data_IF_150627620615
#
_entry.id   IF_150627620615
#
_cell.length_a   1.000
_cell.length_b   1.000
_cell.length_c   1.000
_cell.angle_alpha   90.00
_cell.angle_beta   90.00
_cell.angle_gamma   90.00
#
_symmetry.space_group_name_H-M   'P 1'
#
loop_
_entity.id
_entity.type
_entity.pdbx_description
1 polymer ?
#
# COMPACT_ATOMS: atom_id res chain seq x y z
N UNK A 1 -27.57 9.07 -21.77
CA UNK A 1 -27.80 10.37 -21.02
C UNK A 1 -27.40 10.04 -19.68
N UNK A 2 -26.52 10.39 -19.24
CA UNK A 2 -25.59 10.30 -17.67
C UNK A 2 -27.00 11.02 -16.73
N UNK A 3 -27.64 10.64 -15.37
CA UNK A 3 -28.25 11.05 -14.62
C UNK A 3 -27.20 11.85 -13.97
N UNK A 4 -27.76 13.33 -13.89
CA UNK A 4 -26.75 13.80 -12.55
C UNK A 4 -27.56 13.51 -11.36
N UNK A 5 -26.79 12.87 -10.30
CA UNK A 5 -27.60 12.36 -9.01
C UNK A 5 -26.69 13.54 -8.12
N UNK A 6 -26.57 12.88 -6.90
CA UNK A 6 -26.33 13.81 -5.53
C UNK A 6 -24.53 14.04 -5.88
N UNK A 7 -24.24 12.80 -6.17
CA UNK A 7 -22.97 12.58 -5.88
C UNK A 7 -21.88 13.40 -6.44
N UNK A 8 -22.61 13.79 -8.32
CA UNK A 8 -22.59 14.80 -8.89
C UNK A 8 -22.47 16.11 -8.36
N UNK A 9 -23.12 16.60 -7.70
CA UNK A 9 -23.62 17.85 -7.18
C UNK A 9 -22.60 17.98 -6.12
N UNK A 10 -22.16 17.31 -5.32
CA UNK A 10 -20.91 17.07 -4.06
C UNK A 10 -19.74 17.68 -4.98
N UNK A 11 -19.42 16.57 -5.70
CA UNK A 11 -18.30 16.97 -6.29
C UNK A 11 -17.97 17.81 -7.59
N UNK A 12 -19.26 18.67 -8.03
CA UNK A 12 -19.64 20.13 -7.93
C UNK A 12 -19.12 21.36 -7.60
N UNK A 13 -19.27 21.26 -6.25
CA UNK A 13 -19.55 21.94 -5.13
C UNK A 13 -18.10 21.92 -4.39
N UNK A 14 -17.10 20.90 -4.59
CA UNK A 14 -16.14 20.62 -4.07
C UNK A 14 -14.51 20.73 -4.86
N UNK A 15 -15.48 21.45 -6.70
CA UNK A 15 -15.13 21.49 -7.97
C UNK A 15 -13.58 20.15 -8.01
N UNK A 16 -14.34 19.34 -7.75
CA UNK A 16 -13.64 17.50 -7.65
C UNK A 16 -13.93 17.02 -9.43
N UNK A 17 -14.90 17.95 -9.77
CA UNK A 17 -15.39 17.23 -11.35
C UNK A 17 -14.55 17.86 -12.37
N UNK A 18 -14.55 16.51 -13.50
CA UNK A 18 -13.49 17.04 -14.28
C UNK A 18 -14.08 19.20 -15.52
N UNK A 19 -13.35 19.79 -15.80
CA UNK A 19 -13.57 20.70 -16.33
C UNK A 19 -14.66 20.58 -17.51
N UNK A 20 -14.96 19.22 -18.23
CA UNK A 20 -15.64 19.13 -19.26
C UNK A 20 -17.37 18.76 -18.43
N UNK A 21 -17.33 17.97 -17.51
CA UNK A 21 -18.38 17.60 -16.97
C UNK A 21 -18.88 18.20 -16.10
N UNK A 22 -17.70 19.03 -15.79
CA UNK A 22 -18.64 20.58 -15.01
C UNK A 22 -19.13 21.66 -15.51
N UNK A 23 -18.68 22.01 -16.80
CA UNK A 23 -19.41 22.88 -17.88
C UNK A 23 -20.75 21.87 -18.04
N UNK A 24 -20.94 20.64 -18.67
CA UNK A 24 -22.22 20.05 -18.86
C UNK A 24 -23.20 20.10 -17.87
N UNK A 25 -22.50 19.81 -16.35
CA UNK A 25 -24.12 19.59 -15.49
C UNK A 25 -24.13 21.24 -15.52
N UNK A 26 -23.24 21.96 -15.11
CA UNK A 26 -23.83 23.53 -15.18
C UNK A 26 -24.29 24.21 -16.07
N UNK A 27 -24.50 23.27 -17.08
CA UNK A 27 -25.32 23.70 -18.04
C UNK A 27 -26.65 23.01 -18.27
N UNK A 28 -26.55 21.59 -17.80
CA UNK A 28 -28.29 20.99 -17.64
C UNK A 28 -28.91 22.28 -15.91
N UNK A 29 -28.15 22.78 -15.17
CA UNK A 29 -28.62 23.49 -13.78
C UNK A 29 -29.20 24.68 -14.48
N UNK A 30 -28.79 25.25 -15.25
CA UNK A 30 -29.25 26.43 -15.88
C UNK A 30 -30.25 26.00 -16.77
N UNK A 31 -30.84 25.22 -17.36
CA UNK A 31 -31.78 24.73 -18.22
C UNK A 31 -32.72 23.78 -17.18
N UNK A 32 -33.14 23.41 -16.29
CA UNK A 32 -33.47 22.79 -15.42
C UNK A 32 -33.89 23.21 -13.67
N UNK A 33 -34.93 23.80 -13.62
CA UNK A 33 -35.21 24.81 -12.20
C UNK A 33 -35.32 23.73 -10.95
N UNK A 34 -35.26 22.83 -11.37
CA UNK A 34 -35.97 21.94 -10.21
C UNK A 34 -34.27 21.41 -9.71
N UNK A 35 -33.58 20.91 -10.64
CA UNK A 35 -31.98 20.58 -10.44
C UNK A 35 -31.68 21.27 -10.01
N UNK A 36 -31.74 22.99 -10.00
CA UNK A 36 -30.96 24.20 -9.92
C UNK A 36 -31.45 24.09 -8.38
N UNK A 37 -32.58 24.27 -8.33
CA UNK A 37 -33.29 24.64 -6.60
C UNK A 37 -32.38 23.41 -5.59
N UNK A 38 -32.55 22.00 -6.30
CA UNK A 38 -31.90 20.76 -5.38
C UNK A 38 -29.99 21.33 -5.12
N UNK A 39 -29.47 21.57 -6.07
CA UNK A 39 -27.94 21.88 -6.30
C UNK A 39 -28.08 23.12 -4.87
N UNK A 40 -28.68 24.26 -5.22
CA UNK A 40 -28.74 24.96 -4.38
C UNK A 40 -28.94 24.79 -2.88
N UNK A 41 -30.10 24.23 -2.67
CA UNK A 41 -30.14 23.60 -1.21
C UNK A 41 -29.26 22.48 -0.56
N UNK A 42 -28.44 21.61 -1.92
CA UNK A 42 -27.10 20.85 -1.01
C UNK A 42 -26.05 21.86 -0.60
N UNK A 43 -25.64 23.30 -1.47
CA UNK A 43 -24.75 23.96 -1.35
C UNK A 43 -25.23 24.59 0.41
N UNK A 44 -26.17 25.44 0.40
CA UNK A 44 -26.84 25.68 1.55
C UNK A 44 -26.51 24.82 2.99
N UNK A 45 -26.88 23.33 2.93
CA UNK A 45 -26.75 22.30 3.53
C UNK A 45 -24.95 22.55 3.80
N UNK A 46 -24.16 22.26 2.62
CA UNK A 46 -22.70 21.89 3.00
C UNK A 46 -21.99 23.73 3.22
N UNK A 47 -22.01 24.45 3.18
CA UNK A 47 -21.78 25.87 3.44
C UNK A 47 -22.20 26.20 5.36
N UNK A 48 -23.19 25.53 5.61
CA UNK A 48 -23.51 25.43 7.21
C UNK A 48 -22.76 24.66 7.99
N UNK A 49 -21.58 24.08 7.50
CA UNK A 49 -20.63 23.54 8.45
C UNK A 49 -19.41 24.39 8.28
N UNK A 50 -18.99 24.97 9.69
CA UNK A 50 -18.32 26.11 9.98
C UNK A 50 -16.79 25.51 9.70
N UNK A 51 -15.96 25.84 8.61
CA UNK A 51 -14.45 25.82 8.76
C UNK A 51 -13.95 25.24 10.14
N UNK A 52 -13.27 24.74 10.37
CA UNK A 52 -13.02 24.19 12.35
C UNK A 52 -10.91 25.71 12.30
N UNK A 53 -11.33 26.09 12.71
CA UNK A 53 -10.38 26.89 13.22
C UNK A 53 -9.01 25.60 13.25
N UNK A 54 -8.43 25.99 13.03
CA UNK A 54 -6.80 25.10 12.45
C UNK A 54 -5.89 25.88 13.55
N UNK A 55 -5.43 25.33 14.63
CA UNK A 55 -4.83 25.61 15.69
C UNK A 55 -3.19 26.20 15.29
N UNK A 56 -2.86 27.20 15.40
CA UNK A 56 -1.24 27.78 14.89
C UNK A 56 -0.56 26.13 15.57
N UNK A 57 0.25 25.53 14.38
CA UNK A 57 0.91 24.36 15.10
C UNK A 57 2.64 24.97 15.36
N UNK A 58 2.76 25.33 17.23
CA UNK A 58 4.09 26.03 17.42
C UNK A 58 5.29 24.72 16.74
N UNK A 59 6.47 24.96 16.92
CA UNK A 59 7.37 24.11 16.63
C UNK A 59 8.00 22.88 17.11
N UNK A 60 7.04 22.96 18.55
CA UNK A 60 6.85 21.71 19.85
C UNK A 60 5.84 20.71 19.08
N UNK A 61 4.97 20.92 18.19
CA UNK A 61 3.92 20.45 18.18
C UNK A 61 4.05 18.91 17.07
N UNK A 62 4.91 19.49 16.32
CA UNK A 62 5.83 17.55 16.05
C UNK A 62 6.00 16.94 16.98
N UNK A 63 6.99 17.26 18.31
CA UNK A 63 7.59 16.47 18.92
C UNK A 63 6.69 16.04 20.02
N UNK A 64 5.42 16.79 20.35
CA UNK A 64 4.65 16.42 21.25
C UNK A 64 3.56 15.57 20.79
N UNK A 65 3.22 15.52 19.25
CA UNK A 65 2.94 14.36 18.71
C UNK A 65 3.25 13.24 18.56
N UNK A 66 4.15 13.17 18.21
CA UNK A 66 5.03 11.98 17.96
C UNK A 66 5.62 11.34 19.23
N UNK A 67 5.72 12.19 20.74
CA UNK A 67 6.03 11.76 22.08
C UNK A 67 4.47 10.60 22.08
N UNK A 68 3.18 11.05 22.13
CA UNK A 68 2.21 10.38 22.40
C UNK A 68 2.13 9.16 21.60
N UNK A 69 2.71 9.18 19.81
CA UNK A 69 2.64 8.61 19.32
C UNK A 69 3.59 6.81 19.94
N UNK A 70 4.53 7.36 20.24
CA UNK A 70 5.91 6.56 20.57
C UNK A 70 4.86 5.88 22.15
N UNK A 71 4.63 6.35 22.68
CA UNK A 71 4.33 5.95 23.75
C UNK A 71 3.29 5.25 23.58
N UNK A 72 2.32 5.14 22.68
CA UNK A 72 1.24 4.75 22.62
C UNK A 72 2.12 3.41 21.62
N UNK A 73 2.68 3.02 20.84
CA UNK A 73 3.30 2.15 20.18
C UNK A 73 4.40 1.55 21.14
N UNK A 74 4.93 1.91 21.98
CA UNK A 74 5.36 1.30 22.93
C UNK A 74 4.30 0.57 23.99
N UNK A 75 3.42 0.82 24.96
CA UNK A 75 2.10 0.35 25.35
C UNK A 75 1.37 -0.95 24.78
N UNK A 76 1.23 -0.91 23.04
CA UNK A 76 1.19 -1.84 22.32
C UNK A 76 2.11 -3.27 22.69
N UNK A 77 3.47 -2.67 22.13
CA UNK A 77 4.48 -3.41 22.15
C UNK A 77 4.76 -4.44 23.55
N UNK A 78 4.38 -4.09 24.22
CA UNK A 78 4.20 -4.64 26.19
C UNK A 78 3.38 -5.81 26.30
N UNK A 79 1.94 -5.48 25.34
CA UNK A 79 1.03 -6.51 25.29
C UNK A 79 1.42 -8.09 24.91
N UNK A 80 2.50 -7.86 23.58
CA UNK A 80 3.08 -9.01 22.92
C UNK A 80 3.49 -9.34 23.30
N UNK A 81 4.42 -9.07 24.57
CA UNK A 81 6.23 -9.47 24.70
C UNK A 81 6.04 -10.77 25.35
N UNK A 82 6.02 -11.90 24.86
CA UNK A 82 6.36 -13.16 24.89
C UNK A 82 6.82 -14.31 23.62
N UNK A 83 6.53 -13.59 22.30
CA UNK A 83 7.05 -14.61 21.16
C UNK A 83 7.93 -13.83 20.30
N UNK A 84 8.79 -12.49 20.94
CA UNK A 84 9.38 -12.13 19.67
C UNK A 84 10.81 -11.80 20.29
N UNK A 85 11.23 -12.42 20.88
CA UNK A 85 12.62 -11.91 21.27
C UNK A 85 13.96 -12.16 20.71
N UNK A 86 13.62 -13.08 19.30
CA UNK A 86 15.02 -13.03 18.77
C UNK A 86 15.11 -11.63 17.58
N UNK A 87 14.69 -10.48 17.66
CA UNK A 87 14.82 -9.58 16.27
C UNK A 87 15.57 -8.63 16.52
N UNK A 88 16.68 -9.09 17.32
CA UNK A 88 18.12 -8.30 17.59
C UNK A 88 19.44 -8.56 16.81
N UNK A 89 19.62 -8.18 15.51
CA UNK A 89 20.42 -9.04 14.87
C UNK A 89 20.51 -8.50 13.41
N UNK A 90 19.38 -7.40 13.09
CA UNK A 90 19.75 -6.28 11.57
C UNK A 90 19.74 -5.11 12.07
N UNK A 91 20.91 -4.04 12.12
CA UNK A 91 21.47 -2.54 11.67
C UNK A 91 21.35 -2.45 10.45
N UNK A 92 20.80 -1.61 9.50
CA UNK A 92 21.32 -1.54 8.66
C UNK A 92 20.76 -0.24 8.02
N UNK A 93 21.53 0.96 8.06
CA UNK A 93 20.82 2.30 7.26
C UNK A 93 20.11 2.27 6.61
N UNK A 94 18.64 2.86 5.99
CA UNK A 94 18.10 3.13 5.12
C UNK A 94 16.60 2.67 5.26
N UNK A 95 16.24 2.84 7.00
CA UNK A 95 14.98 2.80 6.81
C UNK A 95 14.12 3.91 6.46
N UNK A 96 14.33 5.29 6.04
CA UNK A 96 14.00 6.66 5.63
C UNK A 96 13.40 6.79 4.26
N UNK A 97 13.60 5.40 3.43
CA UNK A 97 13.05 5.58 1.73
C UNK A 97 12.23 4.61 1.93
N UNK A 98 11.27 3.80 2.57
CA UNK A 98 10.39 2.97 2.34
C UNK A 98 9.34 3.07 2.94
N UNK A 99 9.58 4.52 3.85
CA UNK A 99 8.23 5.07 4.40
C UNK A 99 7.52 6.33 3.72
N UNK A 100 8.93 6.62 3.16
CA UNK A 100 8.32 7.87 1.92
C UNK A 100 7.83 7.50 0.18
N UNK A 101 8.54 6.13 -0.32
CA UNK A 101 8.10 5.50 -1.41
C UNK A 101 6.46 5.14 -0.97
N UNK A 102 5.63 4.35 -0.04
CA UNK A 102 4.34 4.30 0.54
C UNK A 102 3.54 5.54 -0.14
N UNK A 103 4.17 6.34 0.88
CA UNK A 103 3.50 8.09 0.59
C UNK A 103 3.37 8.85 -0.38
N UNK A 104 4.80 8.80 -1.65
CA UNK A 104 4.37 9.26 -2.69
C UNK A 104 3.86 8.20 -3.67
N UNK A 105 3.84 7.24 -3.55
CA UNK A 105 2.83 6.52 -4.57
C UNK A 105 1.34 6.47 -4.05
N UNK A 106 0.75 7.22 -3.03
CA UNK A 106 -0.23 7.29 -2.28
C UNK A 106 -0.62 8.54 -3.22
N UNK A 107 0.13 9.56 -2.60
CA UNK A 107 0.35 10.85 -3.53
C UNK A 107 0.07 10.86 -4.79
N UNK A 108 0.71 10.33 -5.31
CA UNK A 108 0.38 9.93 -7.40
C UNK A 108 -0.44 9.38 -7.61
N UNK A 109 -1.51 8.77 -6.85
CA UNK A 109 -2.35 8.35 -7.11
C UNK A 109 -3.82 9.22 -7.18
N UNK A 110 -3.00 9.68 -6.00
CA UNK A 110 -4.00 11.19 -5.80
C UNK A 110 -3.89 12.29 -6.64
N UNK A 111 -3.31 12.52 -8.03
CA UNK A 111 -2.67 13.31 -8.65
C UNK A 111 -3.19 12.93 -10.11
N UNK A 112 -3.96 12.30 -10.61
CA UNK A 112 -3.98 12.00 -11.85
C UNK A 112 -5.13 12.66 -12.40
N UNK A 113 -6.05 13.47 -12.02
CA UNK A 113 -7.05 14.13 -12.43
C UNK A 113 -6.90 15.64 -12.11
N UNK A 114 -6.08 16.12 -13.02
CA UNK A 114 -6.10 17.51 -13.24
C UNK A 114 -4.72 17.50 -14.45
N UNK A 115 -5.15 18.32 -15.56
CA UNK A 115 -4.24 19.53 -16.37
C UNK A 115 -4.91 20.50 -16.80
N UNK A 116 -3.93 21.78 -17.07
CA UNK A 116 -3.41 22.40 -16.07
C UNK A 116 -2.65 23.68 -16.93
N UNK A 117 -2.37 24.51 -15.28
CA UNK A 117 -1.86 26.20 -15.37
C UNK A 117 -1.41 25.92 -13.90
N UNK A 118 0.30 26.49 -13.92
CA UNK A 118 0.90 27.57 -13.46
C UNK A 118 2.24 27.17 -13.54
N UNK A 119 2.75 28.24 -14.13
CA UNK A 119 4.61 28.67 -14.24
C UNK A 119 5.45 27.41 -13.72
N UNK A 120 5.77 26.74 -14.36
CA UNK A 120 7.43 26.22 -13.55
C UNK A 120 8.32 27.67 -13.58
N UNK A 121 8.61 27.80 -12.65
CA UNK A 121 10.00 27.82 -12.29
C UNK A 121 11.12 26.97 -12.69
N UNK A 122 11.95 26.49 -13.60
CA UNK A 122 12.76 25.89 -14.23
C UNK A 122 13.33 24.79 -13.15
N UNK A 123 13.08 24.18 -12.56
CA UNK A 123 13.62 23.17 -11.77
C UNK A 123 14.66 22.92 -12.95
N UNK A 124 15.86 21.98 -12.44
CA UNK A 124 17.00 21.39 -13.34
C UNK A 124 15.98 20.28 -13.68
N UNK A 125 16.24 19.42 -14.83
CA UNK A 125 15.45 18.71 -15.62
C UNK A 125 16.07 17.28 -14.89
N UNK A 126 14.68 17.01 -13.85
CA UNK A 126 15.37 15.34 -13.43
C UNK A 126 14.86 14.89 -14.38
N UNK A 127 16.28 13.94 -14.65
CA UNK A 127 16.89 13.32 -16.10
C UNK A 127 16.03 12.28 -15.78
N UNK A 128 15.27 11.54 -16.74
CA UNK A 128 14.85 10.26 -17.33
C UNK A 128 15.00 9.22 -16.82
N UNK A 129 15.16 9.09 -15.12
CA UNK A 129 15.99 7.97 -14.93
C UNK A 129 16.41 6.87 -15.70
N UNK A 130 17.40 6.18 -15.88
CA UNK A 130 18.36 5.17 -17.07
C UNK A 130 17.39 4.35 -16.54
N UNK A 131 17.11 3.49 -17.82
CA UNK A 131 16.26 1.89 -17.79
C UNK A 131 17.08 1.17 -16.65
N UNK A 132 18.42 1.17 -16.28
CA UNK A 132 19.48 0.00 -15.65
C UNK A 132 18.90 0.62 -14.18
N UNK A 133 18.62 2.25 -14.20
CA UNK A 133 18.52 2.53 -12.17
C UNK A 133 17.27 1.97 -11.79
N UNK A 134 15.67 2.25 -12.50
CA UNK A 134 15.02 1.04 -12.45
C UNK A 134 14.53 -0.16 -12.57
N UNK A 135 15.93 -1.19 -13.12
CA UNK A 135 15.39 -2.26 -13.07
C UNK A 135 15.72 -2.93 -11.43
N UNK A 136 17.21 -1.93 -11.20
CA UNK A 136 18.15 -2.32 -9.71
C UNK A 136 17.01 -1.92 -8.85
N UNK A 137 16.10 -0.73 -8.82
CA UNK A 137 15.20 -0.36 -8.21
C UNK A 137 14.08 -1.25 -7.82
N UNK A 138 13.67 -1.93 -8.87
CA UNK A 138 12.59 -2.86 -8.58
C UNK A 138 13.14 -4.31 -8.17
N UNK A 139 13.92 -4.58 -8.51
CA UNK A 139 14.71 -5.84 -7.65
C UNK A 139 15.22 -5.73 -6.46
N UNK A 140 15.91 -4.10 -6.20
CA UNK A 140 16.05 -4.52 -4.52
C UNK A 140 14.39 -4.31 -3.68
N UNK A 141 13.62 -3.95 -4.37
CA UNK A 141 11.77 -3.69 -3.92
C UNK A 141 11.34 -5.19 -3.82
N UNK A 142 11.59 -5.97 -4.73
CA UNK A 142 11.44 -6.96 -4.99
C UNK A 142 12.09 -8.11 -3.97
N UNK A 143 13.44 -7.69 -3.50
CA UNK A 143 14.29 -8.82 -2.30
C UNK A 143 13.32 -8.26 -1.36
N UNK A 144 13.12 -6.90 -0.63
CA UNK A 144 12.20 -6.38 0.49
C UNK A 144 10.89 -7.23 0.18
N UNK A 145 10.62 -7.55 -0.45
CA UNK A 145 8.95 -8.10 -0.64
C UNK A 145 8.88 -9.36 -0.44
N UNK A 146 9.82 -10.40 -0.82
CA UNK A 146 9.79 -11.85 -0.97
C UNK A 146 10.42 -11.88 0.59
N UNK A 147 11.36 -11.41 1.45
CA UNK A 147 11.71 -11.10 2.39
C UNK A 147 10.39 -10.68 3.56
N UNK A 148 9.80 -10.13 3.21
CA UNK A 148 8.21 -10.10 4.17
C UNK A 148 7.10 -11.52 3.97
N UNK A 149 7.65 -11.60 2.49
CA UNK A 149 6.64 -13.01 2.32
C UNK A 149 6.89 -13.82 2.94
N UNK A 150 8.44 -14.39 3.25
CA UNK A 150 8.85 -15.24 3.65
C UNK A 150 8.75 -15.30 5.21
N UNK A 151 8.62 -14.40 5.57
CA UNK A 151 8.09 -14.26 6.53
C UNK A 151 6.84 -15.09 7.24
N UNK A 152 6.09 -14.15 7.04
CA UNK A 152 4.51 -14.44 6.75
C UNK A 152 4.60 -15.50 6.39
N UNK A 153 4.47 -16.48 5.31
CA UNK A 153 4.00 -17.87 4.84
C UNK A 153 4.51 -18.35 5.97
N UNK A 154 5.73 -18.66 6.21
CA UNK A 154 7.06 -19.58 7.51
C UNK A 154 6.07 -19.29 8.22
N UNK A 155 5.57 -18.12 9.43
CA UNK A 155 4.52 -17.90 10.79
C UNK A 155 3.20 -18.57 10.03
N UNK A 156 2.74 -18.67 9.10
CA UNK A 156 1.46 -19.47 8.83
C UNK A 156 1.90 -20.95 8.88
N UNK A 157 2.87 -21.34 8.07
CA UNK A 157 3.16 -22.49 7.64
C UNK A 157 3.64 -23.34 9.65
N UNK A 158 4.14 -22.56 10.53
CA UNK A 158 4.37 -23.07 11.85
C UNK A 158 3.88 -23.06 12.86
N UNK A 159 2.74 -22.28 13.06
CA UNK A 159 2.15 -21.88 14.15
C UNK A 159 1.17 -23.31 14.50
N UNK A 160 1.08 -23.45 15.39
CA UNK A 160 0.71 -24.96 15.81
C UNK A 160 -0.74 -25.04 16.72
N UNK A 161 -1.34 -23.88 16.88
CA UNK A 161 -2.83 -23.95 17.37
C UNK A 161 -3.19 -23.40 18.59
N UNK A 162 -4.04 -22.46 18.80
CA UNK A 162 -4.83 -21.95 19.62
C UNK A 162 -5.87 -20.94 18.86
N UNK A 163 -6.95 -20.60 18.65
CA UNK A 163 -7.74 -19.55 18.53
C UNK A 163 -6.93 -18.36 18.00
N UNK A 164 -6.18 -18.72 16.66
CA UNK A 164 -5.11 -17.55 16.64
C UNK A 164 -6.18 -16.56 15.95
N UNK A 165 -5.30 -15.25 16.46
CA UNK A 165 -5.95 -13.92 16.33
C UNK A 165 -4.79 -14.00 15.16
N UNK A 166 -5.24 -13.80 14.37
CA UNK A 166 -4.49 -13.46 12.61
C UNK A 166 -5.04 -11.91 12.98
N UNK A 167 -5.22 -11.12 13.32
CA UNK A 167 -5.54 -9.71 12.83
C UNK A 167 -4.30 -9.01 12.46
N UNK A 168 -3.63 -9.46 12.91
CA UNK A 168 -2.32 -8.41 12.72
C UNK A 168 -1.48 -9.21 11.45
N UNK A 169 -1.55 -10.55 11.27
CA UNK A 169 -1.06 -11.13 10.03
C UNK A 169 -2.15 -10.96 8.18
N UNK A 170 -3.40 -10.49 8.95
CA UNK A 170 -4.35 -10.03 7.96
C UNK A 170 -4.32 -8.92 7.73
N UNK A 171 -3.75 -7.70 8.52
CA UNK A 171 -3.36 -6.36 7.84
C UNK A 171 -2.01 -6.88 6.99
N UNK A 172 -1.32 -7.13 7.54
CA UNK A 172 0.15 -7.42 6.90
C UNK A 172 -0.37 -7.81 5.46
N UNK A 173 -1.09 -9.42 5.35
CA UNK A 173 -1.42 -9.74 4.00
C UNK A 173 -2.04 -8.72 3.18
N UNK A 174 -2.76 -7.78 3.52
CA UNK A 174 -3.78 -6.54 2.83
C UNK A 174 -2.68 -5.66 2.37
N UNK A 175 -1.92 -5.57 2.95
CA UNK A 175 -0.59 -4.95 2.28
C UNK A 175 0.55 -5.53 1.26
N UNK A 176 0.54 -6.71 1.92
CA UNK A 176 1.34 -7.33 1.05
C UNK A 176 0.62 -7.56 -0.47
N UNK A 177 -0.73 -7.87 -0.31
CA UNK A 177 -1.33 -8.19 -1.72
C UNK A 177 -1.28 -6.95 -2.58
N UNK A 178 -1.85 -5.95 -1.72
CA UNK A 178 -1.29 -4.88 -3.20
C UNK A 178 -0.23 -4.96 -3.68
N UNK A 179 0.73 -4.72 -2.95
CA UNK A 179 2.34 -5.08 -3.33
C UNK A 179 2.38 -5.92 -4.20
N UNK A 180 1.82 -7.32 -3.89
CA UNK A 180 2.24 -8.41 -5.23
C UNK A 180 1.60 -8.06 -6.49
N UNK A 181 0.59 -7.11 -6.49
CA UNK A 181 -0.47 -6.99 -7.60
C UNK A 181 0.73 -5.92 -8.49
N UNK A 182 1.03 -5.29 -7.80
CA UNK A 182 2.27 -3.94 -8.40
C UNK A 182 3.26 -4.75 -8.98
N UNK A 183 3.82 -5.48 -8.28
CA UNK A 183 4.69 -6.04 -8.78
C UNK A 183 5.07 -7.06 -10.02
N UNK A 184 3.94 -7.93 -9.60
CA UNK A 184 3.92 -9.16 -10.72
C UNK A 184 3.42 -7.79 -12.34
N UNK A 185 2.60 -6.88 -12.11
CA UNK A 185 1.98 -6.03 -13.40
C UNK A 185 3.67 -5.71 -13.71
N UNK A 186 4.67 -5.22 -12.92
CA UNK A 186 6.36 -4.63 -13.25
C UNK A 186 6.91 -5.66 -13.77
N UNK A 187 6.81 -7.07 -13.21
CA UNK A 187 7.58 -7.95 -13.51
C UNK A 187 6.76 -8.58 -15.55
N UNK A 188 5.68 -8.30 -15.30
CA UNK A 188 5.19 -8.74 -16.54
C UNK A 188 5.79 -7.64 -17.84
N UNK A 189 5.86 -6.33 -17.46
CA UNK A 189 6.11 -5.55 -18.46
C UNK A 189 7.81 -5.51 -18.49
N UNK A 190 8.43 -6.36 -17.54
CA UNK A 190 9.94 -6.41 -17.79
C UNK A 190 10.02 -7.85 -18.03
N UNK A 191 9.15 -8.54 -19.12
CA UNK A 191 9.48 -9.94 -19.30
C UNK A 191 10.08 -10.93 -18.69
N UNK A 192 10.03 -10.55 -17.22
CA UNK A 192 10.35 -10.96 -15.68
C UNK A 192 9.47 -12.67 -15.57
N UNK A 193 9.04 -13.66 -16.53
CA UNK A 193 7.70 -14.51 -16.39
C UNK A 193 8.06 -15.38 -15.27
N UNK A 194 9.18 -15.49 -14.63
CA UNK A 194 9.40 -16.89 -13.67
C UNK A 194 9.06 -15.44 -12.31
N UNK A 195 9.52 -14.55 -12.15
CA UNK A 195 8.85 -13.34 -11.22
C UNK A 195 7.46 -13.35 -11.31
N UNK A 196 6.71 -13.05 -12.46
CA UNK A 196 5.29 -12.67 -12.63
C UNK A 196 5.06 -14.18 -12.21
N UNK A 197 5.34 -15.03 -12.25
CA UNK A 197 4.57 -16.43 -12.12
C UNK A 197 4.57 -16.69 -10.17
N UNK A 198 5.20 -16.69 -10.24
CA UNK A 198 5.81 -16.91 -8.56
C UNK A 198 4.71 -15.31 -7.69
N UNK A 199 4.59 -14.56 -8.31
CA UNK A 199 3.83 -13.41 -7.78
C UNK A 199 2.47 -13.44 -8.22
N UNK A 200 2.29 -14.55 -8.80
CA UNK A 200 0.75 -14.57 -9.19
C UNK A 200 0.68 -15.98 -8.61
N UNK A 201 1.39 -16.89 -8.36
CA UNK A 201 1.44 -18.17 -7.05
C UNK A 201 0.71 -17.99 -5.84
N UNK A 202 1.60 -16.63 -5.33
CA UNK A 202 1.44 -15.82 -4.28
C UNK A 202 0.00 -15.41 -3.46
N UNK A 203 -0.56 -14.76 -4.93
CA UNK A 203 -2.38 -14.27 -4.49
C UNK A 203 -3.23 -14.69 -3.90
N UNK A 204 -3.01 -15.71 -4.19
CA UNK A 204 -4.30 -16.61 -3.99
C UNK A 204 -4.41 -16.90 -2.03
N UNK A 205 -2.76 -17.39 -1.84
CA UNK A 205 -2.72 -17.51 -0.70
C UNK A 205 -2.90 -16.11 0.33
N UNK A 206 -2.61 -14.93 -0.27
CA UNK A 206 -2.48 -13.61 0.46
C UNK A 206 -3.98 -12.58 0.35
N UNK A 207 -5.03 -13.22 -0.85
CA UNK A 207 -6.45 -12.77 -0.68
C UNK A 207 -6.92 -13.68 0.67
N UNK A 208 -6.98 -14.86 0.82
CA UNK A 208 -7.19 -15.91 1.54
C UNK A 208 -7.02 -15.09 2.98
N UNK A 209 -5.49 -15.22 3.32
CA UNK A 209 -5.11 -14.63 4.86
C UNK A 209 -5.57 -12.71 4.73
N UNK A 210 -5.85 -12.54 3.85
CA UNK A 210 -6.34 -10.63 3.59
C UNK A 210 -7.99 -10.68 4.45
N UNK A 211 -8.34 -11.55 3.48
CA UNK A 211 -10.05 -11.20 3.91
C UNK A 211 -10.24 -12.04 5.25
N UNK A 212 -9.48 -12.92 6.05
CA UNK A 212 -9.95 -13.63 7.27
C UNK A 212 -10.77 -14.63 6.98
N UNK A 213 -11.55 -15.13 7.87
CA UNK A 213 -12.76 -15.92 7.84
C UNK A 213 -13.69 -15.61 7.26
N UNK A 214 -14.42 -16.43 6.25
CA UNK A 214 -15.53 -16.01 5.70
C UNK A 214 -16.93 -15.52 6.46
N UNK A 215 -16.83 -15.95 7.67
CA UNK A 215 -18.07 -15.66 8.89
C UNK A 215 -17.58 -14.03 9.08
N UNK A 216 -16.88 -13.51 8.86
CA UNK A 216 -16.66 -11.66 9.65
C UNK A 216 -15.88 -11.47 10.94
N UNK A 217 -16.14 -12.62 11.99
CA UNK A 217 -15.26 -12.18 12.92
C UNK A 217 -13.88 -12.35 13.33
N UNK A 218 -13.65 -11.82 12.32
CA UNK A 218 -11.50 -11.33 12.28
C UNK A 218 -10.77 -12.51 12.11
N UNK A 219 -11.32 -13.68 12.88
CA UNK A 219 -10.53 -14.95 12.80
C UNK A 219 -10.88 -16.13 11.96
N UNK A 220 -9.68 -16.97 11.71
CA UNK A 220 -10.09 -18.04 10.51
C UNK A 220 -10.31 -19.32 11.40
N UNK A 221 -11.58 -19.66 11.14
CA UNK A 221 -11.54 -21.12 11.57
C UNK A 221 -10.45 -22.01 11.63
N UNK A 222 -10.42 -23.06 12.62
CA UNK A 222 -9.66 -24.10 12.52
C UNK A 222 -9.38 -25.02 10.95
N UNK A 223 -10.18 -25.06 10.42
CA UNK A 223 -10.02 -25.49 9.42
C UNK A 223 -9.93 -24.66 8.03
N UNK A 224 -10.26 -23.13 7.90
CA UNK A 224 -9.62 -22.78 6.94
C UNK A 224 -7.93 -22.06 7.39
N UNK A 225 -7.56 -21.99 8.73
CA UNK A 225 -6.18 -22.33 8.89
C UNK A 225 -5.62 -23.57 8.56
N UNK A 226 -6.17 -24.48 8.46
CA UNK A 226 -5.76 -25.73 7.66
C UNK A 226 -5.49 -26.04 6.19
N UNK A 227 -6.65 -25.75 5.72
CA UNK A 227 -6.41 -24.86 3.99
C UNK A 227 -5.35 -24.04 3.73
N UNK A 228 -5.80 -22.87 4.11
CA UNK A 228 -3.92 -22.00 4.21
C UNK A 228 -2.68 -22.68 3.99
N UNK A 229 -2.46 -23.27 4.87
CA UNK A 229 -1.54 -24.06 5.24
C UNK A 229 -1.24 -25.12 4.48
N UNK A 230 -1.87 -26.07 3.75
CA UNK A 230 -2.04 -26.95 2.96
C UNK A 230 -1.45 -26.58 1.71
N UNK A 231 -1.94 -25.31 1.15
CA UNK A 231 -2.15 -24.39 0.15
C UNK A 231 -0.88 -23.55 0.27
N UNK A 232 -0.39 -23.18 0.79
CA UNK A 232 1.08 -22.83 1.17
C UNK A 232 2.02 -24.12 0.57
N UNK A 233 1.73 -25.24 1.64
CA UNK A 233 2.52 -26.29 1.42
C UNK A 233 2.69 -27.14 -0.13
N UNK A 234 1.10 -27.23 -0.86
CA UNK A 234 1.09 -27.92 -2.26
C UNK A 234 1.44 -27.08 -3.04
N UNK A 235 1.48 -25.43 -2.99
CA UNK A 235 2.48 -24.78 -4.07
C UNK A 235 3.87 -24.65 -4.00
N UNK A 236 4.10 -25.02 -2.32
CA UNK A 236 5.19 -25.12 -2.31
C UNK A 236 6.06 -23.56 -2.24
N UNK A 237 5.41 -22.02 -1.84
CA UNK A 237 5.65 -21.10 -1.91
C UNK A 237 6.96 -20.56 -0.58
N UNK A 238 6.67 -20.84 0.33
CA UNK A 238 7.97 -20.53 1.01
C UNK A 238 9.56 -21.14 0.43
N UNK A 239 9.69 -22.15 0.07
CA UNK A 239 10.48 -22.42 -1.04
C UNK A 239 10.97 -21.87 -2.58
N UNK A 240 9.93 -21.79 -3.30
CA UNK A 240 10.01 -21.09 -4.22
C UNK A 240 9.86 -19.29 -4.01
N UNK A 241 9.95 -18.78 -3.14
CA UNK A 241 10.24 -17.27 -2.73
C UNK A 241 11.57 -17.46 -1.67
N UNK A 242 12.12 -18.38 -1.55
CA UNK A 242 13.27 -18.59 -0.77
C UNK A 242 14.34 -18.17 -2.01
N UNK A 243 14.43 -19.16 -2.62
CA UNK A 243 14.54 -19.73 -4.13
C UNK A 243 15.14 -18.05 -4.74
N UNK A 244 14.16 -18.12 -5.31
CA UNK A 244 13.92 -16.77 -6.10
C UNK A 244 15.04 -15.30 -5.73
N UNK A 245 14.62 -15.48 -4.29
CA UNK A 245 14.79 -14.03 -3.44
C UNK A 245 16.63 -14.07 -3.44
N UNK A 246 16.93 -15.30 -3.41
CA UNK A 246 18.55 -15.98 -3.36
C UNK A 246 19.09 -15.40 -4.42
N UNK A 247 18.32 -15.56 -5.85
CA UNK A 247 18.19 -15.36 -7.34
C UNK A 247 18.76 -14.02 -7.46
N UNK A 248 17.57 -13.01 -6.93
CA UNK A 248 17.73 -11.32 -6.78
C UNK A 248 19.18 -10.82 -5.90
N UNK A 249 19.61 -11.40 -4.88
CA UNK A 249 20.11 -11.22 -4.21
C UNK A 249 21.71 -11.32 -4.55
N UNK A 250 22.20 -9.64 -4.85
CA UNK A 250 23.28 -9.31 -5.64
C UNK A 250 24.64 -10.51 -4.88
N UNK A 251 24.96 -11.54 -5.81
CA UNK A 251 25.85 -12.78 -5.34
C UNK A 251 27.26 -11.71 -4.94
N UNK A 252 27.93 -11.29 -3.38
CA UNK A 252 28.83 -10.55 -3.37
C UNK A 252 30.30 -11.07 -4.06
N UNK A 253 30.66 -10.85 -4.58
CA UNK A 253 32.19 -10.55 -5.64
C UNK A 253 33.15 -11.53 -4.62
N UNK A 254 33.29 -12.99 -5.46
CA UNK A 254 34.09 -13.18 -4.65
C UNK A 254 35.51 -12.61 -4.53
N UNK A 255 36.47 -12.71 -3.09
CA UNK A 255 37.74 -12.06 -3.24
C UNK A 255 38.32 -13.20 -4.29
N UNK A 256 38.87 -12.78 -5.45
CA UNK A 256 39.69 -13.12 -6.49
C UNK A 256 40.89 -13.51 -5.13
N UNK A 257 41.20 -14.97 -4.60
CA UNK A 257 42.64 -15.49 -4.14
C UNK A 257 43.67 -15.56 -5.22
N UNK A 258 44.49 -14.87 -5.23
CA UNK A 258 45.79 -15.23 -5.29
C UNK A 258 46.24 -14.78 -7.40
N UNK A 259 47.19 -13.46 -7.08
CA UNK A 259 48.38 -13.74 -8.19
C UNK A 259 49.60 -12.96 -7.77
N UNK A 260 50.22 -13.55 -7.03
CA UNK A 260 51.71 -13.81 -6.35
C UNK A 260 52.64 -12.11 -6.22
#
# INVERSE_FOLDING_TARGET
>A
MRSVNEETLVLLYYGELDAADARAVRSLLAQDAELGAQFAELTAELDAVPDPEVPERDELYGRRTWARVDAALDAQTQRHGAGFSNWRGFRFAGGLLVVSMVALIAFQFGRVTSPPAHQFVALPEIQRSDSNSQARLLEASLVTHFDNADRLLTEIANNQGGEVDIESEKEWAKVLLVANRLYRFAAEQAGQARIAELLADMEPVLIELANGSANGEGQLTPNEYRNLRQSIAERGLVFKVRSTNIGLKPTGRQPTEGSL
#
